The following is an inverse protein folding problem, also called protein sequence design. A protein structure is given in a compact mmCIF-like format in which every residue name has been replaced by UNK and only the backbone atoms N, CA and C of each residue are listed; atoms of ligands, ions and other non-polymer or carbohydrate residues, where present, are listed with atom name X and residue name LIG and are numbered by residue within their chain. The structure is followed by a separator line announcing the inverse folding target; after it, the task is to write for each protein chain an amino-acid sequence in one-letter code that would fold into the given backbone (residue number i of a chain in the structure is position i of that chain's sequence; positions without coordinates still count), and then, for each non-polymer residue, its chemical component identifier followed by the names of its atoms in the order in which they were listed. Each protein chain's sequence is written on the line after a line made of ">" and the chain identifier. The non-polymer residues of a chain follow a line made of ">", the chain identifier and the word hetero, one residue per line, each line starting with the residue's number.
data_IF_555837694498
#
_entry.id   IF_555837694498
#
_cell.length_a   1.000
_cell.length_b   1.000
_cell.length_c   1.000
_cell.angle_alpha   90.00
_cell.angle_beta   90.00
_cell.angle_gamma   90.00
#
_symmetry.space_group_name_H-M   'P 1'
#
loop_
_entity.id
_entity.type
_entity.pdbx_description
1 polymer ?
#
# COMPACT_ATOMS: atom_id res chain seq x y z
N UNK A 1 -9.40 8.57 -2.08
CA UNK A 1 -9.07 9.01 -1.22
C UNK A 1 -8.26 8.36 -0.13
N UNK A 2 -6.97 8.55 0.47
CA UNK A 2 -6.30 7.42 1.37
C UNK A 2 -6.01 8.37 2.63
N UNK A 3 -6.00 8.23 3.87
CA UNK A 3 -5.76 8.76 5.07
C UNK A 3 -5.21 7.69 6.16
N UNK A 4 -4.13 7.85 6.49
CA UNK A 4 -3.03 7.07 7.01
C UNK A 4 -3.22 8.37 8.52
N UNK A 5 -3.96 8.08 9.72
CA UNK A 5 -3.70 9.22 10.66
C UNK A 5 -1.93 8.71 11.36
N UNK A 6 -1.70 9.75 12.14
CA UNK A 6 -0.57 10.08 12.43
C UNK A 6 0.70 10.04 11.85
N UNK A 7 0.53 9.90 10.47
CA UNK A 7 1.37 10.24 9.20
C UNK A 7 0.91 10.87 8.70
N UNK A 8 2.14 11.45 7.55
CA UNK A 8 1.75 12.97 6.80
C UNK A 8 0.68 12.56 5.38
N UNK A 9 0.02 10.92 5.22
CA UNK A 9 -0.51 10.32 4.03
C UNK A 9 -1.94 10.75 4.21
N UNK A 10 -2.47 11.82 3.41
CA UNK A 10 -3.46 12.57 3.58
C UNK A 10 -3.74 12.75 1.66
N UNK A 11 -3.90 12.02 0.75
CA UNK A 11 -3.83 12.32 -0.67
C UNK A 11 -4.68 11.33 -1.61
N UNK A 12 -5.19 12.01 -2.55
CA UNK A 12 -6.34 11.28 -3.31
C UNK A 12 -5.08 10.27 -3.76
N UNK A 13 -5.61 9.11 -4.45
CA UNK A 13 -4.92 7.82 -5.17
C UNK A 13 -5.76 7.80 -6.53
N UNK A 14 -4.91 8.62 -7.61
CA UNK A 14 -4.92 7.93 -9.28
C UNK A 14 -5.24 6.67 -9.75
N UNK A 15 -5.96 6.13 -10.18
CA UNK A 15 -6.38 5.01 -10.76
C UNK A 15 -6.67 5.36 -12.51
N UNK A 16 -6.45 4.16 -12.75
CA UNK A 16 -7.18 3.59 -14.06
C UNK A 16 -5.63 2.95 -14.97
N UNK A 17 -5.96 2.76 -16.41
CA UNK A 17 -5.00 2.21 -17.12
C UNK A 17 -3.59 2.68 -17.67
N UNK A 18 -3.40 4.22 -16.99
CA UNK A 18 -2.08 4.94 -17.29
C UNK A 18 -1.89 5.42 -15.74
N UNK A 19 -2.23 4.78 -14.82
CA UNK A 19 -2.25 5.71 -13.79
C UNK A 19 -0.68 5.45 -13.25
N UNK A 20 0.37 4.63 -14.18
CA UNK A 20 1.63 4.97 -13.56
C UNK A 20 2.25 6.21 -13.92
N UNK A 21 1.96 7.07 -14.80
CA UNK A 21 2.01 8.30 -14.81
C UNK A 21 1.68 9.24 -14.20
N UNK A 22 1.37 9.08 -13.06
CA UNK A 22 1.00 9.61 -11.91
C UNK A 22 2.26 9.62 -10.86
N UNK A 23 3.35 8.81 -11.36
CA UNK A 23 4.88 8.86 -10.72
C UNK A 23 5.34 10.03 -10.70
N UNK A 24 4.73 10.93 -12.07
CA UNK A 24 5.93 12.04 -11.91
C UNK A 24 4.28 12.84 -12.38
N UNK A 25 3.69 12.94 -12.05
CA UNK A 25 2.31 14.04 -12.45
C UNK A 25 1.77 13.98 -11.38
N UNK A 26 1.12 15.11 -10.81
CA UNK A 26 0.38 16.24 -9.84
C UNK A 26 -1.37 15.10 -10.47
N UNK A 27 -2.06 15.63 -9.52
CA UNK A 27 -3.44 15.01 -9.46
C UNK A 27 -4.66 16.10 -10.76
N UNK A 28 -3.57 17.04 -11.19
CA UNK A 28 -3.71 18.04 -12.88
C UNK A 28 -3.46 17.26 -13.91
N UNK A 29 -2.51 16.22 -13.33
CA UNK A 29 -1.93 15.73 -15.16
C UNK A 29 -0.82 16.37 -14.97
N UNK A 30 -0.05 17.45 -14.55
CA UNK A 30 1.07 18.26 -15.05
C UNK A 30 2.15 17.59 -13.93
N UNK A 31 3.25 17.83 -14.71
CA UNK A 31 4.49 16.94 -14.03
C UNK A 31 5.08 17.89 -12.94
N UNK A 32 5.31 16.96 -12.35
CA UNK A 32 5.66 16.91 -10.70
C UNK A 32 6.37 15.95 -10.00
N UNK A 33 7.66 16.35 -10.09
CA UNK A 33 8.61 14.89 -9.55
C UNK A 33 8.14 13.98 -8.68
N UNK A 34 7.69 14.54 -7.37
CA UNK A 34 6.77 13.81 -5.96
C UNK A 34 5.88 12.99 -6.88
N UNK A 35 5.35 13.45 -7.88
CA UNK A 35 3.63 12.89 -8.85
C UNK A 35 2.60 12.80 -7.09
N UNK A 36 2.00 11.66 -7.61
CA UNK A 36 0.91 11.81 -6.35
C UNK A 36 0.46 10.27 -6.50
N UNK A 37 0.18 9.86 -5.29
CA UNK A 37 -0.18 8.10 -5.12
C UNK A 37 -1.13 7.86 -6.13
N UNK A 38 -0.32 6.67 -6.48
CA UNK A 38 -1.41 5.71 -7.68
C UNK A 38 -1.88 4.18 -7.11
N UNK A 39 -2.94 4.12 -7.60
CA UNK A 39 -2.99 2.28 -7.77
C UNK A 39 -2.76 2.11 -9.16
N UNK A 40 -2.26 0.96 -8.62
CA UNK A 40 -1.77 -0.56 -9.79
C UNK A 40 -2.82 -0.04 -10.88
N UNK A 41 -1.86 -0.18 -12.19
CA UNK A 41 -2.71 -0.16 -13.37
C UNK A 41 -4.01 -1.75 -13.69
N UNK A 42 -3.39 -2.74 -12.71
CA UNK A 42 -4.31 -3.94 -12.94
C UNK A 42 -5.32 -4.39 -12.05
N UNK A 43 -5.13 -2.96 -11.05
CA UNK A 43 -6.12 -3.03 -9.91
C UNK A 43 -7.72 -2.36 -10.39
N UNK A 44 -7.96 -3.08 -10.03
CA UNK A 44 -9.92 -1.62 -10.39
C UNK A 44 -10.34 -0.96 -9.24
N UNK A 45 -10.79 0.15 -10.01
CA UNK A 45 -10.70 1.53 -8.98
C UNK A 45 -11.53 1.24 -8.13
N UNK A 46 -12.23 0.52 -7.55
CA UNK A 46 -13.40 0.19 -6.79
C UNK A 46 -12.90 -0.16 -5.73
N UNK A 47 -11.79 -0.67 -5.77
CA UNK A 47 -10.76 -1.79 -5.13
C UNK A 47 -11.44 -3.17 -4.37
N UNK A 48 -12.38 -3.41 -5.33
CA UNK A 48 -13.06 -4.80 -5.51
C UNK A 48 -12.38 -5.93 -5.70
N UNK A 49 -11.26 -5.79 -6.23
CA UNK A 49 -9.93 -6.96 -5.89
C UNK A 49 -9.40 -7.73 -4.48
N UNK A 50 -9.57 -9.13 -4.72
CA UNK A 50 -8.45 -9.55 -3.46
C UNK A 50 -7.43 -8.93 -2.97
N UNK A 51 -6.62 -8.29 -3.63
CA UNK A 51 -5.54 -7.36 -3.69
C UNK A 51 -4.82 -6.55 -4.70
N UNK A 52 -5.22 -5.30 -3.81
CA UNK A 52 -5.06 -3.90 -4.59
C UNK A 52 -3.44 -3.19 -3.79
N UNK A 53 -2.47 -2.30 -4.89
CA UNK A 53 -1.58 -2.04 -4.78
C UNK A 53 -1.95 -0.46 -5.15
N UNK A 54 -1.28 0.32 -3.84
CA UNK A 54 -0.52 1.45 -4.17
C UNK A 54 0.54 2.05 -3.88
N UNK A 55 1.63 2.96 -5.11
CA UNK A 55 2.18 3.29 -5.10
C UNK A 55 2.26 4.20 -4.33
N UNK A 56 3.40 5.24 -4.26
CA UNK A 56 3.67 6.58 -3.89
C UNK A 56 5.60 6.79 -2.78
N UNK A 57 5.85 7.72 -3.37
CA UNK A 57 7.31 8.37 -3.44
C UNK A 57 7.66 7.82 -1.87
N UNK A 58 8.61 7.18 -2.17
CA UNK A 58 9.53 7.29 -0.59
C UNK A 58 9.93 8.64 -0.31
N UNK A 59 9.95 9.86 0.19
CA UNK A 59 10.73 11.15 0.51
C UNK A 59 11.01 11.48 2.45
N UNK A 60 12.09 11.80 2.09
CA UNK A 60 13.10 11.81 3.27
C UNK A 60 12.30 12.97 4.45
N UNK A 61 11.69 13.46 3.86
CA UNK A 61 10.89 14.59 4.88
C UNK A 61 9.55 13.48 5.46
N UNK A 62 9.39 12.14 5.21
CA UNK A 62 8.07 12.01 5.69
C UNK A 62 6.76 12.03 5.44
N UNK A 63 6.52 13.15 4.08
CA UNK A 63 5.75 12.69 3.37
C UNK A 63 5.54 11.98 1.67
N UNK A 64 4.54 12.10 1.16
CA UNK A 64 3.75 11.33 0.10
C UNK A 64 4.23 9.47 1.02
N UNK A 65 5.05 8.87 1.06
CA UNK A 65 4.85 6.99 1.38
C UNK A 65 5.89 6.85 2.51
N UNK A 66 7.05 8.03 2.50
CA UNK A 66 8.32 8.54 3.29
C UNK A 66 8.16 7.67 4.76
N UNK A 67 6.49 7.72 5.46
CA UNK A 67 6.19 7.22 6.95
C UNK A 67 6.05 6.19 6.40
N UNK A 68 6.01 5.21 5.72
CA UNK A 68 6.04 3.99 5.99
C UNK A 68 7.08 3.03 6.32
N UNK A 69 7.93 2.45 6.67
CA UNK A 69 9.41 2.87 7.24
C UNK A 69 8.97 2.48 8.66
N UNK A 70 8.64 3.50 9.58
CA UNK A 70 8.58 3.63 11.03
C UNK A 70 7.53 2.39 11.53
N UNK A 71 6.41 2.15 10.17
CA UNK A 71 5.82 0.87 11.14
C UNK A 71 6.73 -0.53 10.71
N UNK A 72 7.99 -0.26 10.66
CA UNK A 72 8.56 -1.62 10.86
C UNK A 72 9.28 -1.83 12.60
N UNK A 73 9.12 -0.59 13.19
CA UNK A 73 9.17 -0.53 14.68
C UNK A 73 7.84 -1.10 15.16
N UNK A 74 8.00 -2.22 16.31
CA UNK A 74 6.84 -2.88 16.43
C UNK A 74 5.87 -2.04 17.96
N UNK A 75 6.73 -0.75 18.59
CA UNK A 75 5.89 -0.07 19.60
C UNK A 75 5.10 0.94 18.48
N UNK A 76 5.94 1.62 17.39
CA UNK A 76 5.14 2.21 15.89
C UNK A 76 3.87 1.93 16.17
N UNK A 77 3.80 0.32 15.30
CA UNK A 77 2.73 -0.41 14.91
C UNK A 77 1.79 -0.77 15.38
N UNK A 78 2.21 -0.94 17.07
CA UNK A 78 1.06 -1.26 18.16
C UNK A 78 -0.04 -0.10 18.16
N UNK A 79 0.82 1.05 18.90
CA UNK A 79 0.45 2.71 18.54
C UNK A 79 -0.35 2.88 17.46
N UNK A 80 -0.39 2.38 16.33
CA UNK A 80 -0.76 3.31 15.47
C UNK A 80 -2.41 3.07 15.12
N UNK A 81 -3.01 3.89 14.39
CA UNK A 81 -4.43 3.87 14.11
C UNK A 81 -4.75 3.36 12.82
N UNK A 82 -5.99 3.25 12.48
CA UNK A 82 -6.57 2.40 11.36
C UNK A 82 -6.46 3.61 10.23
N UNK A 83 -6.20 3.16 9.02
CA UNK A 83 -6.37 4.36 8.18
C UNK A 83 -8.15 4.25 7.32
N UNK A 84 -8.17 5.47 6.72
CA UNK A 84 -9.52 5.48 6.01
C UNK A 84 -9.17 5.34 4.60
N UNK A 85 -10.29 4.75 3.77
CA UNK A 85 -10.04 4.56 2.14
C UNK A 85 -11.43 5.48 1.79
N UNK A 86 -11.51 6.92 1.62
CA UNK A 86 -13.05 7.25 0.75
C UNK A 86 -13.00 6.70 -0.42
N UNK A 87 -13.72 5.93 -0.70
CA UNK A 87 -14.49 5.73 -2.42
C UNK A 87 -15.96 6.59 -2.55
N UNK A 88 -16.68 5.81 -3.74
CA UNK A 88 -17.68 6.90 -4.36
C UNK A 88 -18.99 6.38 -3.57
N UNK A 89 -18.40 4.99 -2.42
CA UNK A 89 -19.73 4.65 -1.51
C UNK A 89 -19.62 4.81 -0.36
N UNK A 90 -18.65 5.41 -0.20
CA UNK A 90 -18.44 5.15 1.35
C UNK A 90 -16.90 5.45 1.73
N UNK A 91 -17.13 5.75 3.46
CA UNK A 91 -15.31 5.63 4.08
C UNK A 91 -15.29 4.18 4.39
N UNK A 92 -14.47 3.73 4.08
CA UNK A 92 -13.61 2.07 4.36
C UNK A 92 -12.83 2.15 5.27
N UNK A 93 -12.66 1.19 6.61
CA UNK A 93 -11.55 0.97 7.49
C UNK A 93 -10.57 0.51 6.81
N UNK A 94 -9.42 1.09 7.18
CA UNK A 94 -8.28 -0.23 6.64
C UNK A 94 -7.60 -0.61 7.90
N UNK A 95 -7.73 -1.50 8.43
CA UNK A 95 -6.93 -2.25 9.29
C UNK A 95 -5.76 -2.65 9.30
N UNK A 96 -4.41 -1.83 9.78
CA UNK A 96 -3.29 -2.00 9.80
C UNK A 96 -3.06 -3.59 9.94
N UNK A 97 -2.39 -4.59 9.38
CA UNK A 97 -1.83 -5.87 9.54
C UNK A 97 -0.50 -6.25 9.57
N UNK A 98 0.37 -5.62 8.59
CA UNK A 98 1.74 -6.18 8.78
C UNK A 98 2.56 -4.68 8.01
N UNK A 99 3.80 -4.83 8.57
CA UNK A 99 4.72 -4.13 7.66
C UNK A 99 6.00 -4.75 7.11
N UNK A 100 6.09 -5.01 5.79
CA UNK A 100 6.87 -5.83 5.05
C UNK A 100 8.28 -4.73 4.51
N UNK A 101 9.30 -5.33 4.66
CA UNK A 101 10.29 -4.82 3.77
C UNK A 101 10.65 -5.53 1.79
N UNK A 102 10.48 -4.67 0.96
CA UNK A 102 10.66 -4.95 -0.08
C UNK A 102 11.63 -6.08 -0.65
N UNK A 103 12.04 -7.25 -0.46
CA UNK A 103 12.89 -7.89 -0.79
C UNK A 103 12.45 -8.38 -2.17
N UNK A 104 13.04 -9.02 -2.77
CA UNK A 104 13.13 -9.76 -4.22
C UNK A 104 11.55 -10.66 -4.18
N UNK A 105 11.80 -12.05 -2.91
CA UNK A 105 10.73 -12.86 -2.23
C UNK A 105 9.21 -11.88 -2.42
N UNK A 106 9.33 -10.98 -1.69
CA UNK A 106 8.39 -9.82 -1.17
C UNK A 106 7.77 -9.26 -2.80
N UNK A 107 8.79 -9.04 -3.27
CA UNK A 107 8.04 -8.29 -5.05
C UNK A 107 7.66 -9.34 -5.90
N UNK A 108 8.21 -10.89 -5.67
CA UNK A 108 7.49 -11.45 -6.86
C UNK A 108 6.17 -11.83 -6.35
N UNK A 109 5.92 -12.42 -5.11
CA UNK A 109 4.59 -12.51 -3.93
C UNK A 109 3.57 -11.65 -4.23
N UNK A 110 3.94 -10.09 -4.27
CA UNK A 110 3.00 -8.93 -4.63
C UNK A 110 2.34 -8.88 -6.25
N UNK A 111 3.91 -9.39 -6.99
CA UNK A 111 3.22 -9.33 -8.63
C UNK A 111 2.20 -10.21 -8.69
N UNK A 112 2.54 -12.04 -8.03
CA UNK A 112 1.17 -12.64 -8.21
C UNK A 112 0.72 -11.92 -7.65
N UNK A 113 0.21 -12.01 -6.45
CA UNK A 113 -0.92 -11.21 -6.09
C UNK A 113 -2.30 -10.10 -6.66
N UNK A 114 -1.13 -9.85 -7.52
CA UNK A 114 -1.66 -8.32 -8.69
C UNK A 114 -2.06 -9.10 -10.06
N UNK A 115 -1.46 -9.59 -10.34
CA UNK A 115 -1.93 -10.25 -11.89
C UNK A 115 -2.88 -11.11 -12.15
N UNK A 116 -4.01 -11.88 -10.42
CA UNK A 116 -4.83 -12.64 -10.96
C UNK A 116 -5.89 -11.69 -10.48
N UNK A 117 -7.66 -11.90 -10.93
CA UNK A 117 -8.37 -11.47 -10.16
C UNK A 117 -9.28 -12.19 -9.27
N UNK A 118 -8.56 -13.97 -8.56
CA UNK A 118 -8.82 -14.70 -7.62
C UNK A 118 -8.04 -14.34 -6.18
N UNK A 119 -9.02 -14.70 -5.91
CA UNK A 119 -8.67 -14.71 -3.89
C UNK A 119 -7.20 -15.93 -4.32
N UNK A 120 -6.03 -15.45 -3.50
CA UNK A 120 -5.27 -16.13 -3.11
C UNK A 120 -4.91 -16.20 -1.78
N UNK A 121 -5.22 -16.85 -0.63
CA UNK A 121 -5.23 -16.99 0.56
C UNK A 121 -4.18 -17.65 1.22
N UNK A 122 -3.40 -18.16 0.28
CA UNK A 122 -1.89 -18.61 0.78
C UNK A 122 -0.86 -18.37 0.50
N UNK A 123 -0.79 -17.46 -0.81
CA UNK A 123 0.50 -16.16 -1.35
C UNK A 123 -0.11 -14.93 -0.18
N UNK A 124 -1.18 -15.06 0.23
CA UNK A 124 -1.34 -13.60 1.36
C UNK A 124 -0.82 -13.81 2.49
N UNK A 125 -1.00 -15.77 2.62
CA UNK A 125 -0.28 -16.07 3.64
C UNK A 125 1.23 -15.93 3.65
N UNK A 126 1.72 -16.15 2.80
CA UNK A 126 3.16 -16.51 2.55
C UNK A 126 3.83 -14.60 2.64
N UNK A 127 3.05 -14.15 2.17
CA UNK A 127 3.52 -12.50 2.26
C UNK A 127 3.18 -12.06 3.46
N UNK A 128 2.41 -12.45 4.62
CA UNK A 128 2.41 -12.60 6.27
C UNK A 128 2.96 -12.74 7.01
N UNK A 129 3.83 -13.91 6.47
CA UNK A 129 4.91 -15.04 7.22
C UNK A 129 6.17 -14.70 6.93
N UNK A 130 6.67 -12.98 6.00
CA UNK A 130 7.53 -12.48 5.44
C UNK A 130 7.66 -10.76 6.40
N UNK A 131 6.64 -10.54 6.91
CA UNK A 131 6.20 -9.01 8.09
C UNK A 131 7.77 -9.02 8.86
N UNK A 132 8.21 -7.77 8.84
CA UNK A 132 9.07 -7.53 10.50
C UNK A 132 8.39 -7.53 11.29
N UNK A 133 7.16 -6.94 11.46
CA UNK A 133 6.07 -6.53 12.22
C UNK A 133 4.84 -7.16 11.51
N UNK A 134 4.22 -7.65 12.76
CA UNK A 134 2.16 -8.04 12.18
C UNK A 134 1.33 -8.14 13.04
N UNK A 135 0.13 -7.97 13.45
CA UNK A 135 -1.01 -8.24 13.92
C UNK A 135 -0.99 -9.35 14.46
N UNK A 136 -0.87 -9.83 15.53
CA UNK A 136 -1.05 -11.16 15.88
C UNK A 136 -2.29 -11.63 15.06
N UNK A 137 -2.61 -13.19 15.63
CA UNK A 137 -3.93 -13.81 14.37
C UNK A 137 -4.32 -13.57 13.57
N UNK A 138 -4.20 -12.65 12.40
CA UNK A 138 -5.05 -12.81 11.08
C UNK A 138 -5.51 -13.57 10.93
N UNK A 139 -6.78 -13.63 10.36
CA UNK A 139 -7.63 -14.48 9.79
C UNK A 139 -7.57 -13.59 7.83
N UNK A 140 -6.94 -14.66 7.17
CA UNK A 140 -7.09 -14.83 5.83
C UNK A 140 -8.10 -15.53 4.94
N UNK A 141 -9.18 -14.98 4.92
CA UNK A 141 -9.77 -15.95 3.60
C UNK A 141 -10.44 -15.39 2.28
N UNK A 142 -10.78 -16.02 1.37
CA UNK A 142 -11.18 -15.34 -0.22
C UNK A 142 -12.07 -14.17 -0.04
N UNK A 143 -12.69 -13.89 0.81
CA UNK A 143 -13.87 -13.01 1.12
C UNK A 143 -13.11 -11.95 1.59
N UNK A 144 -11.81 -11.55 2.18
CA UNK A 144 -11.41 -10.70 2.19
C UNK A 144 -10.70 -9.73 1.62
N UNK A 145 -10.26 -8.25 1.31
CA UNK A 145 -9.67 -7.59 0.89
C UNK A 145 -8.79 -6.87 0.94
N UNK A 146 -7.64 -6.61 0.15
CA UNK A 146 -6.43 -6.30 1.14
C UNK A 146 -5.69 -5.32 0.48
N UNK A 147 -5.33 -3.97 0.95
CA UNK A 147 -4.46 -3.00 0.31
C UNK A 147 -3.12 -2.80 0.85
N UNK A 148 -1.93 -3.28 0.09
CA UNK A 148 -0.93 -2.86 0.08
C UNK A 148 -0.20 -0.94 -0.42
N UNK A 149 -0.21 -0.39 0.75
CA UNK A 149 1.16 0.37 0.08
C UNK A 149 2.37 0.21 0.04
N UNK A 150 3.03 0.92 -1.03
CA UNK A 150 4.34 0.42 -1.49
C UNK A 150 4.90 1.53 -1.65
N UNK A 151 6.48 1.69 -1.89
CA UNK A 151 7.36 2.50 -2.05
C UNK A 151 7.96 2.00 -3.44
N UNK A 152 7.33 0.66 -3.91
CA UNK A 152 9.04 -0.02 -4.61
C UNK A 152 8.56 0.41 -6.34
N UNK A 153 7.92 1.18 -7.20
CA UNK A 153 7.86 1.87 -7.98
C UNK A 153 8.81 2.58 -8.32
N UNK A 154 9.41 3.05 -7.23
CA UNK A 154 11.02 4.36 -7.32
C UNK A 154 11.93 3.78 -7.21
N UNK A 155 12.21 2.36 -7.31
CA UNK A 155 13.87 1.88 -7.01
C UNK A 155 14.58 2.13 -7.60
N UNK A 156 14.78 3.04 -9.03
CA UNK A 156 15.71 3.63 -9.42
C UNK A 156 16.32 4.89 -8.61
N UNK A 157 15.76 5.21 -8.08
CA UNK A 157 16.09 6.22 -7.12
C UNK A 157 16.54 5.85 -5.60
N UNK A 158 18.52 5.36 -5.21
CA UNK A 158 18.57 4.94 -4.36
C UNK A 158 17.95 5.17 -3.31
N UNK A 159 17.04 4.68 -2.41
CA UNK A 159 16.50 5.01 -0.93
C UNK A 159 17.69 5.16 -0.25
N UNK A 160 17.98 6.45 0.15
CA UNK A 160 19.28 6.73 0.55
C UNK A 160 18.72 6.52 1.96
N UNK A 161 17.69 5.80 2.68
CA UNK A 161 17.62 5.02 3.67
C UNK A 161 17.25 3.59 4.03
N UNK A 162 17.52 2.98 2.82
CA UNK A 162 17.34 1.04 3.35
C UNK A 162 16.46 0.67 2.41
N UNK A 163 16.26 -0.74 2.46
CA UNK A 163 15.00 -1.60 1.65
C UNK A 163 13.62 -0.49 1.69
N UNK A 164 13.30 -0.31 0.86
CA UNK A 164 11.71 -0.01 0.13
C UNK A 164 10.58 -0.98 0.94
N UNK A 165 9.85 -0.16 2.18
CA UNK A 165 8.93 -0.54 2.63
C UNK A 165 6.88 -0.35 2.37
N UNK A 166 7.11 -1.29 3.09
CA UNK A 166 5.38 -1.42 2.11
C UNK A 166 4.34 -2.01 3.74
N UNK A 167 3.31 -1.32 3.30
CA UNK A 167 1.92 -1.49 4.77
C UNK A 167 1.38 -2.49 4.27
N UNK A 168 1.09 -2.93 4.40
CA UNK A 168 -0.30 -4.09 4.37
C UNK A 168 -1.57 -3.96 5.23
N UNK A 169 -2.77 -3.28 4.81
CA UNK A 169 -4.00 -3.22 5.27
C UNK A 169 -4.54 -4.49 5.04
N UNK A 170 -5.62 -4.36 5.98
CA UNK A 170 -7.32 -5.05 5.30
C UNK A 170 -8.17 -4.36 5.30
N UNK A 171 -9.48 -4.41 4.03
CA UNK A 171 -10.19 -2.89 3.75
C UNK A 171 -11.49 -3.90 4.47
N UNK A 172 -12.20 -2.88 5.18
CA UNK A 172 -13.08 -3.45 6.02
C UNK A 172 -14.85 -2.41 5.35
N UNK A 173 -15.34 -3.30 4.96
CA UNK A 173 -16.40 -2.95 4.38
C UNK A 173 -17.29 -1.21 4.86
N UNK A 174 -17.45 -0.73 4.40
CA UNK A 174 -18.18 0.67 4.91
C UNK A 174 -19.46 0.66 5.63
#
# INVERSE_FOLDING_TARGET
>A
WLVLPGTMIDYPVMGGKDSSRYAEQNYDGKYDKYGTPYLAETCRTDFSDYFSVIYGHDMNNSTMFGSLERFQNADVFADAQDGVLILEDGQHRLTLTASISATATVQALVEDLTDTEQAQPEQLSQLLQLAAVQTPDVSVTEDDRWVLLSTLDYADEKSENGTPSMLLLKLQPA
#
